data_IF_032412687917
#
_entry.id   IF_032412687917
#
_cell.length_a   1.000
_cell.length_b   1.000
_cell.length_c   1.000
_cell.angle_alpha   90.00
_cell.angle_beta   90.00
_cell.angle_gamma   90.00
#
_symmetry.space_group_name_H-M   'P 1'
#
loop_
_entity.id
_entity.type
_entity.pdbx_description
1 polymer ?
#
# COMPACT_ATOMS: atom_id res chain seq x y z
N UNK A 1 32.08 -28.13 -12.15
CA UNK A 1 30.45 -27.71 -11.28
C UNK A 1 29.76 -26.81 -11.34
N UNK A 2 30.88 -25.74 -10.44
CA UNK A 2 30.65 -24.28 -10.02
C UNK A 2 30.68 -23.32 -11.36
N UNK A 3 31.65 -23.42 -12.25
CA UNK A 3 31.45 -22.42 -13.59
C UNK A 3 30.49 -23.37 -14.46
N UNK A 4 29.81 -24.38 -14.09
CA UNK A 4 28.52 -24.29 -15.27
C UNK A 4 27.66 -22.94 -14.98
N UNK A 5 27.00 -23.10 -15.91
CA UNK A 5 25.15 -21.94 -15.79
C UNK A 5 24.50 -22.54 -14.65
N UNK A 6 24.13 -24.12 -14.32
CA UNK A 6 23.35 -23.74 -13.08
C UNK A 6 24.41 -24.02 -11.80
N UNK A 7 25.63 -24.35 -11.73
CA UNK A 7 26.00 -23.55 -10.80
C UNK A 7 26.07 -22.30 -10.30
N UNK A 8 26.45 -21.35 -11.55
CA UNK A 8 25.99 -19.97 -10.94
C UNK A 8 24.92 -19.63 -10.46
N UNK A 9 23.77 -20.12 -11.07
CA UNK A 9 22.67 -19.70 -10.65
C UNK A 9 22.23 -20.57 -9.12
N UNK A 10 23.10 -21.93 -8.95
CA UNK A 10 22.18 -21.98 -7.16
C UNK A 10 22.99 -21.03 -6.70
N UNK A 11 24.69 -20.75 -7.04
CA UNK A 11 25.40 -19.81 -6.30
C UNK A 11 24.65 -18.42 -5.57
N UNK A 12 23.83 -17.77 -6.88
CA UNK A 12 23.51 -16.68 -6.97
C UNK A 12 22.49 -16.78 -6.10
N UNK A 13 21.70 -17.68 -6.38
CA UNK A 13 20.63 -18.43 -4.87
C UNK A 13 20.57 -18.54 -3.64
N UNK A 14 22.05 -19.28 -3.36
CA UNK A 14 22.60 -19.04 -1.93
C UNK A 14 23.24 -17.77 -1.66
N UNK A 15 23.02 -17.09 -2.02
CA UNK A 15 23.98 -15.76 -1.73
C UNK A 15 22.62 -14.48 -1.95
N UNK A 16 21.39 -15.06 -2.08
CA UNK A 16 20.03 -14.44 -2.00
C UNK A 16 19.43 -14.58 -0.67
N UNK A 17 19.78 -15.82 -0.39
CA UNK A 17 19.20 -16.94 0.53
C UNK A 17 19.70 -16.36 1.79
N UNK A 18 21.45 -16.16 2.12
CA UNK A 18 22.11 -15.81 2.95
C UNK A 18 21.25 -14.38 3.33
N UNK A 19 21.51 -13.45 2.53
CA UNK A 19 21.35 -12.26 2.91
C UNK A 19 19.77 -11.14 2.85
N UNK A 20 19.06 -12.20 2.66
CA UNK A 20 17.66 -11.92 2.46
C UNK A 20 16.51 -13.02 3.23
N UNK A 21 17.29 -14.30 3.15
CA UNK A 21 16.17 -15.46 3.56
C UNK A 21 15.00 -15.82 2.96
N UNK A 22 14.58 -17.12 2.90
CA UNK A 22 13.67 -17.48 2.46
C UNK A 22 12.01 -16.91 2.68
N UNK A 23 11.24 -16.19 2.96
CA UNK A 23 9.82 -15.71 3.34
C UNK A 23 8.66 -16.73 2.61
N UNK A 24 9.05 -15.89 1.56
CA UNK A 24 7.48 -16.22 0.08
C UNK A 24 8.31 -16.46 -0.97
N UNK A 25 7.90 -17.63 -1.61
CA UNK A 25 8.30 -17.98 -3.25
C UNK A 25 8.38 -16.38 -4.37
N UNK A 26 7.43 -15.75 -4.02
CA UNK A 26 7.17 -14.50 -4.74
C UNK A 26 8.32 -13.52 -4.49
N UNK A 27 8.54 -13.13 -3.32
CA UNK A 27 9.49 -12.31 -2.78
C UNK A 27 10.89 -12.55 -3.01
N UNK A 28 11.03 -14.22 -2.94
CA UNK A 28 12.27 -14.51 -2.97
C UNK A 28 12.75 -14.49 -4.81
N UNK A 29 11.42 -14.61 -5.38
CA UNK A 29 11.56 -14.38 -6.93
C UNK A 29 12.59 -13.12 -7.34
N UNK A 30 11.40 -12.81 -6.89
CA UNK A 30 11.86 -11.01 -7.53
C UNK A 30 13.40 -10.64 -6.78
N UNK A 31 13.90 -11.09 -5.50
CA UNK A 31 15.14 -10.77 -5.28
C UNK A 31 15.63 -10.86 -6.33
N UNK A 32 16.31 -12.47 -6.47
CA UNK A 32 16.80 -12.99 -7.18
C UNK A 32 16.66 -12.25 -8.97
N UNK A 33 15.57 -12.15 -9.25
CA UNK A 33 15.14 -10.79 -10.28
C UNK A 33 16.16 -9.64 -10.24
N UNK A 34 15.26 -9.30 -9.37
CA UNK A 34 16.81 -7.62 -8.83
C UNK A 34 18.25 -7.98 -9.48
N UNK A 35 18.54 -8.79 -8.11
CA UNK A 35 20.13 -9.38 -8.47
C UNK A 35 20.41 -9.38 -9.84
N UNK A 36 19.55 -10.11 -10.55
CA UNK A 36 20.18 -10.41 -12.12
C UNK A 36 20.23 -9.13 -13.07
N UNK A 37 18.84 -8.37 -12.92
CA UNK A 37 18.93 -7.09 -13.30
C UNK A 37 20.29 -6.52 -13.58
N UNK A 38 20.16 -5.98 -11.73
CA UNK A 38 20.96 -5.34 -11.20
C UNK A 38 22.68 -5.32 -11.57
N UNK A 39 23.02 -6.76 -11.81
CA UNK A 39 24.28 -7.13 -12.09
C UNK A 39 24.06 -7.07 -13.94
N UNK A 40 23.18 -6.96 -14.52
CA UNK A 40 23.20 -7.10 -16.01
C UNK A 40 23.71 -5.25 -16.35
N UNK A 41 22.91 -4.80 -15.60
CA UNK A 41 22.93 -3.11 -15.79
C UNK A 41 24.31 -2.80 -15.26
N UNK A 42 25.10 -3.18 -14.71
CA UNK A 42 26.33 -2.68 -14.49
C UNK A 42 27.50 -3.22 -15.23
N UNK A 43 26.79 -4.74 -15.83
CA UNK A 43 27.77 -5.23 -16.53
C UNK A 43 27.64 -4.18 -18.23
N UNK A 44 26.45 -4.53 -18.44
CA UNK A 44 26.04 -3.84 -19.89
C UNK A 44 26.57 -2.52 -19.53
N UNK A 45 25.91 -1.71 -18.91
CA UNK A 45 26.37 -0.29 -18.64
C UNK A 45 27.99 0.26 -19.01
N UNK A 46 28.90 -0.71 -17.97
CA UNK A 46 30.27 -0.63 -18.30
C UNK A 46 31.05 -1.25 -19.48
N UNK A 47 30.20 -2.29 -19.97
CA UNK A 47 30.69 -2.90 -21.27
C UNK A 47 30.47 -1.42 -22.36
N UNK A 48 28.81 -1.05 -22.19
CA UNK A 48 28.54 0.04 -23.28
C UNK A 48 29.19 1.35 -23.35
N UNK A 49 29.71 1.72 -21.94
CA UNK A 49 30.76 3.00 -21.79
C UNK A 49 31.74 2.44 -22.37
N UNK A 50 32.70 1.46 -21.92
CA UNK A 50 33.84 0.96 -22.65
C UNK A 50 33.88 1.13 -24.02
N UNK A 51 32.95 0.56 -24.70
CA UNK A 51 32.86 0.57 -26.30
C UNK A 51 32.80 1.88 -26.70
N UNK A 52 31.58 2.97 -26.42
CA UNK A 52 31.83 4.01 -26.22
C UNK A 52 32.86 5.46 -26.17
N UNK A 53 33.90 4.83 -25.20
CA UNK A 53 34.98 5.82 -25.28
C UNK A 53 36.37 4.94 -26.04
N UNK A 54 35.88 3.41 -27.09
CA UNK A 54 37.19 2.82 -27.72
C UNK A 54 37.36 3.59 -29.09
N UNK A 55 38.21 3.80 -29.57
CA UNK A 55 38.82 4.33 -30.82
C UNK A 55 38.41 2.96 -31.54
N UNK A 56 37.79 3.48 -33.15
CA UNK A 56 37.56 2.70 -33.80
C UNK A 56 38.66 1.44 -34.66
N UNK A 57 39.87 1.96 -34.46
CA UNK A 57 41.02 1.26 -34.85
C UNK A 57 41.69 0.35 -34.11
N UNK A 58 41.28 0.68 -32.52
CA UNK A 58 41.39 -0.59 -31.07
C UNK A 58 40.58 -1.56 -31.68
N UNK A 59 39.53 -1.43 -32.12
CA UNK A 59 38.19 -2.21 -32.15
C UNK A 59 38.49 -2.81 -33.21
N UNK A 60 38.95 -2.63 -34.40
CA UNK A 60 39.36 -3.50 -35.56
C UNK A 60 40.60 -4.53 -35.67
N UNK A 61 41.95 -3.57 -34.85
CA UNK A 61 43.15 -4.38 -34.89
C UNK A 61 42.70 -5.56 -33.63
N UNK A 62 41.81 -5.50 -32.73
CA UNK A 62 40.76 -7.08 -31.60
C UNK A 62 40.45 -7.84 -32.74
N UNK A 63 39.62 -7.50 -33.96
CA UNK A 63 39.15 -8.02 -34.58
C UNK A 63 40.49 -8.89 -35.42
N UNK A 64 41.05 -8.32 -35.94
CA UNK A 64 42.30 -8.96 -37.45
C UNK A 64 43.30 -9.86 -36.58
N UNK A 65 43.44 -9.41 -35.27
CA UNK A 65 45.02 -9.91 -34.66
C UNK A 65 44.84 -10.92 -33.78
N UNK A 66 43.43 -11.18 -33.25
CA UNK A 66 43.32 -13.09 -32.75
C UNK A 66 42.42 -13.89 -32.61
N UNK A 67 41.34 -13.33 -33.79
CA UNK A 67 40.12 -13.98 -33.99
C UNK A 67 39.02 -14.47 -33.02
N UNK A 68 39.18 -14.38 -31.66
CA UNK A 68 38.30 -14.50 -30.97
C UNK A 68 37.59 -12.70 -30.63
N UNK A 69 36.53 -12.66 -29.79
CA UNK A 69 35.87 -11.85 -29.26
C UNK A 69 36.56 -10.96 -28.18
N UNK A 70 38.01 -11.03 -27.97
CA UNK A 70 38.48 -10.22 -26.39
C UNK A 70 38.25 -9.09 -26.32
N UNK A 71 36.70 -8.44 -26.23
CA UNK A 71 35.97 -7.14 -25.81
C UNK A 71 36.23 -7.53 -24.07
N UNK A 72 37.48 -7.60 -24.06
CA UNK A 72 37.23 -6.88 -22.08
C UNK A 72 37.89 -5.67 -22.24
N UNK A 73 36.82 -5.01 -21.93
CA UNK A 73 37.85 -3.95 -22.05
C UNK A 73 38.12 -3.87 -20.47
N UNK A 74 39.49 -3.36 -20.38
CA UNK A 74 40.77 -3.55 -19.28
C UNK A 74 39.88 -2.35 -18.34
N UNK A 75 39.52 -3.11 -17.02
CA UNK A 75 38.80 -2.69 -16.13
C UNK A 75 39.61 -1.43 -15.48
N UNK A 76 39.29 -0.33 -16.47
CA UNK A 76 40.19 0.94 -15.83
C UNK A 76 39.18 1.94 -14.70
N UNK A 77 40.18 2.42 -13.78
CA UNK A 77 39.51 2.86 -12.42
C UNK A 77 38.58 4.31 -12.84
N UNK A 78 38.29 4.66 -14.18
CA UNK A 78 37.51 5.37 -14.83
C UNK A 78 36.39 4.42 -15.46
N UNK A 79 35.95 3.31 -15.63
CA UNK A 79 35.16 2.22 -15.50
C UNK A 79 34.61 1.92 -14.04
N UNK A 80 35.24 1.78 -12.84
CA UNK A 80 34.98 1.49 -11.83
C UNK A 80 33.98 2.76 -11.14
N UNK A 81 35.09 3.98 -11.73
CA UNK A 81 33.93 4.91 -11.00
C UNK A 81 32.63 5.27 -11.25
N UNK A 82 31.67 5.34 -13.04
CA UNK A 82 31.39 5.44 -13.59
C UNK A 82 30.34 4.31 -12.97
N UNK A 83 30.61 2.86 -12.55
CA UNK A 83 29.82 1.94 -12.37
C UNK A 83 29.44 2.12 -10.89
N UNK A 84 30.84 3.05 -10.07
CA UNK A 84 29.72 3.44 -8.84
C UNK A 84 28.91 4.36 -8.86
N UNK A 85 28.63 5.25 -9.76
CA UNK A 85 28.11 6.55 -9.42
C UNK A 85 26.55 6.08 -10.17
N UNK A 86 26.62 4.82 -11.17
CA UNK A 86 25.59 4.45 -11.98
C UNK A 86 24.86 3.88 -10.65
N UNK A 87 25.13 2.88 -9.91
CA UNK A 87 24.87 2.34 -8.28
C UNK A 87 24.03 3.24 -7.44
N UNK A 88 25.59 4.29 -7.64
CA UNK A 88 24.93 5.33 -6.26
C UNK A 88 23.35 6.28 -6.80
N UNK A 89 23.12 6.32 -8.40
CA UNK A 89 21.84 7.06 -8.49
C UNK A 89 20.76 5.84 -8.18
N UNK A 90 21.25 4.98 -8.72
CA UNK A 90 20.03 3.66 -8.90
C UNK A 90 19.23 3.55 -7.60
N UNK A 91 20.54 3.19 -6.51
CA UNK A 91 20.14 3.09 -4.75
C UNK A 91 19.31 4.07 -4.42
N UNK A 92 19.90 5.16 -4.70
CA UNK A 92 19.03 6.75 -4.20
C UNK A 92 17.48 6.59 -4.68
N UNK A 93 17.71 5.98 -5.77
CA UNK A 93 16.42 6.03 -6.77
C UNK A 93 14.99 5.09 -5.78
N UNK A 94 15.82 3.85 -5.83
CA UNK A 94 15.43 2.63 -4.89
C UNK A 94 14.92 3.03 -3.72
N UNK A 95 15.68 3.86 -2.67
CA UNK A 95 15.42 4.35 -1.25
C UNK A 95 14.49 5.48 -1.68
N UNK A 96 14.18 6.32 -2.67
CA UNK A 96 13.14 7.05 -2.44
C UNK A 96 11.87 6.16 -2.94
N UNK A 97 11.80 5.50 -4.10
CA UNK A 97 10.79 4.28 -4.15
C UNK A 97 10.63 3.33 -2.50
N UNK A 98 11.24 3.29 -1.95
CA UNK A 98 11.17 2.54 -0.67
C UNK A 98 10.58 3.50 0.41
N UNK A 99 10.86 4.58 0.48
CA UNK A 99 10.60 5.64 1.53
C UNK A 99 9.37 6.09 1.29
N UNK A 100 8.73 6.61 -0.25
CA UNK A 100 7.03 6.47 -0.11
C UNK A 100 6.48 5.76 -0.27
N UNK A 101 6.60 3.89 -0.09
CA UNK A 101 5.82 2.96 0.45
C UNK A 101 5.59 2.65 2.27
N UNK A 102 7.47 2.95 2.93
CA UNK A 102 7.56 3.12 3.85
C UNK A 102 6.83 4.22 5.17
N UNK A 103 6.77 5.57 4.59
CA UNK A 103 6.01 6.49 5.02
C UNK A 103 4.49 6.44 5.55
N UNK A 104 3.63 5.13 4.70
CA UNK A 104 2.50 5.35 5.00
C UNK A 104 1.66 3.73 5.25
N UNK A 105 2.54 3.81 6.53
CA UNK A 105 2.39 2.27 7.86
C UNK A 105 1.75 3.50 9.12
N UNK A 106 0.63 3.41 8.73
CA UNK A 106 -0.13 3.24 10.22
C UNK A 106 0.17 4.63 10.98
N UNK A 107 -0.23 5.68 10.70
CA UNK A 107 -0.16 7.12 11.42
C UNK A 107 -1.60 7.26 12.15
N UNK A 108 -1.66 7.48 13.42
CA UNK A 108 -2.04 7.71 14.17
C UNK A 108 -2.56 9.23 14.20
N UNK A 109 -3.75 9.67 13.64
CA UNK A 109 -3.94 10.97 13.17
C UNK A 109 -5.12 11.40 13.66
N UNK A 110 -5.04 12.74 14.48
CA UNK A 110 -5.94 13.52 14.42
C UNK A 110 -7.58 13.76 13.39
N UNK A 111 -8.48 12.91 14.36
CA UNK A 111 -9.48 13.52 13.18
C UNK A 111 -11.01 13.87 13.93
N UNK A 112 -11.66 14.84 12.94
CA UNK A 112 -12.64 15.39 13.16
C UNK A 112 -14.20 14.69 12.92
N UNK A 113 -15.04 14.51 13.15
CA UNK A 113 -16.17 13.89 12.60
C UNK A 113 -17.64 14.91 12.99
N UNK A 114 -18.25 15.05 11.67
CA UNK A 114 -19.53 16.12 11.60
C UNK A 114 -20.60 15.32 11.88
N UNK A 115 -21.64 15.35 12.81
CA UNK A 115 -22.83 15.19 12.60
C UNK A 115 -24.22 15.92 12.86
N UNK A 116 -25.05 16.60 12.30
CA UNK A 116 -26.29 17.22 12.34
C UNK A 116 -25.50 18.96 13.49
N UNK A 117 -24.51 19.25 12.68
CA UNK A 117 -23.10 20.12 12.94
C UNK A 117 -23.06 19.98 14.29
N UNK A 118 -23.30 19.12 14.99
CA UNK A 118 -22.01 18.46 16.03
C UNK A 118 -20.49 17.77 15.78
N UNK A 119 -19.87 17.70 16.34
CA UNK A 119 -18.32 17.25 16.03
C UNK A 119 -17.92 16.85 17.25
N UNK A 120 -17.11 15.62 16.77
CA UNK A 120 -16.57 14.62 18.14
C UNK A 120 -14.95 14.61 17.10
N UNK A 121 -14.15 14.56 18.68
CA UNK A 121 -12.50 14.63 18.24
C UNK A 121 -12.08 13.16 18.43
N UNK A 122 -11.35 12.85 17.50
CA UNK A 122 -10.40 11.36 17.75
C UNK A 122 -9.27 11.07 17.13
N UNK A 123 -8.93 10.18 17.29
CA UNK A 123 -7.62 9.91 16.98
C UNK A 123 -7.84 8.32 15.67
N UNK A 124 -7.73 8.51 14.78
CA UNK A 124 -7.89 7.28 13.53
C UNK A 124 -6.24 6.38 13.34
N UNK A 125 -6.49 5.33 12.62
CA UNK A 125 -5.26 4.77 12.47
C UNK A 125 -5.64 5.24 11.22
N UNK A 126 -4.43 5.73 10.71
CA UNK A 126 -4.16 5.23 9.09
C UNK A 126 -3.78 4.24 8.87
N UNK A 127 -4.44 2.95 8.69
CA UNK A 127 -4.38 1.79 8.13
C UNK A 127 -4.08 2.12 6.27
N UNK A 128 -3.00 1.15 5.47
CA UNK A 128 -3.65 1.65 3.94
C UNK A 128 -4.13 0.15 3.33
N UNK A 129 -3.89 -0.68 4.19
CA UNK A 129 -4.11 -2.20 3.89
C UNK A 129 -5.95 -2.76 3.32
N UNK A 130 -6.58 -1.97 4.24
CA UNK A 130 -8.47 -1.92 4.59
C UNK A 130 -8.93 -1.17 3.23
N UNK A 131 -9.56 -1.63 2.37
CA UNK A 131 -10.13 -1.44 1.13
C UNK A 131 -11.88 -1.76 1.19
N UNK A 132 -12.35 -1.22 2.06
CA UNK A 132 -13.73 -1.42 2.12
C UNK A 132 -14.65 0.09 1.53
N UNK A 133 -15.36 -0.72 0.32
CA UNK A 133 -16.05 0.82 -0.29
C UNK A 133 -17.83 -0.44 -0.64
N UNK A 134 -18.45 0.97 -0.52
CA UNK A 134 -20.22 0.73 -0.88
C UNK A 134 -20.24 -0.09 -2.27
N UNK A 135 -20.41 -1.19 -2.12
CA UNK A 135 -20.96 -1.79 -3.28
C UNK A 135 -21.37 -1.33 -4.42
N UNK A 136 -22.44 -0.17 -4.44
CA UNK A 136 -23.47 0.15 -5.30
C UNK A 136 -22.50 1.40 -5.96
N UNK A 137 -21.66 2.74 -4.88
CA UNK A 137 -21.42 3.90 -4.99
C UNK A 137 -20.39 3.81 -5.13
N UNK A 138 -19.50 3.07 -4.76
CA UNK A 138 -18.04 3.21 -4.52
C UNK A 138 -17.44 4.39 -3.54
N UNK A 139 -18.35 4.46 -2.73
CA UNK A 139 -18.13 5.71 -1.95
C UNK A 139 -17.18 4.37 -0.62
N UNK A 140 -16.33 5.47 0.06
CA UNK A 140 -15.16 4.76 1.42
C UNK A 140 -15.73 4.39 2.16
N UNK A 141 -15.72 3.78 2.67
CA UNK A 141 -16.08 3.32 4.57
C UNK A 141 -15.02 3.36 5.36
N UNK A 142 -15.31 4.36 5.84
CA UNK A 142 -14.74 4.36 7.64
C UNK A 142 -14.94 3.46 8.37
N UNK A 143 -14.65 2.62 9.71
CA UNK A 143 -14.37 2.08 10.13
C UNK A 143 -14.62 2.93 11.83
N UNK A 144 -15.68 2.70 12.34
CA UNK A 144 -15.70 3.46 13.74
C UNK A 144 -16.31 2.56 15.08
N UNK A 145 -15.70 2.67 16.19
CA UNK A 145 -16.33 2.21 17.38
C UNK A 145 -17.48 2.66 17.86
N UNK A 146 -18.66 1.79 18.17
CA UNK A 146 -19.83 2.50 18.52
C UNK A 146 -19.80 3.38 19.30
N UNK A 147 -18.88 2.78 20.31
CA UNK A 147 -18.08 3.77 22.05
C UNK A 147 -18.43 4.96 21.60
N UNK A 148 -17.72 5.60 20.46
CA UNK A 148 -17.30 7.09 20.05
C UNK A 148 -18.90 7.77 19.54
N UNK A 149 -19.32 6.92 18.74
CA UNK A 149 -20.98 7.41 18.46
C UNK A 149 -21.89 7.68 19.32
N UNK A 150 -21.56 7.29 20.92
CA UNK A 150 -22.72 7.01 21.94
C UNK A 150 -22.95 9.09 22.30
N UNK A 151 -22.10 10.23 21.84
CA UNK A 151 -21.94 10.54 22.38
C UNK A 151 -23.21 12.27 21.37
N UNK A 152 -23.04 11.23 20.29
CA UNK A 152 -23.95 11.61 18.85
C UNK A 152 -25.40 11.07 18.64
N UNK A 153 -25.36 9.84 18.98
CA UNK A 153 -26.26 9.00 18.57
C UNK A 153 -26.93 8.85 19.96
N UNK A 154 -28.22 9.23 19.93
CA UNK A 154 -29.55 8.87 20.92
C UNK A 154 -29.72 7.05 21.18
N UNK A 155 -29.59 7.24 22.36
CA UNK A 155 -29.48 5.54 23.42
C UNK A 155 -30.58 4.57 22.20
N UNK A 156 -31.49 4.83 21.95
CA UNK A 156 -32.34 3.74 21.47
C UNK A 156 -31.49 3.44 19.76
N UNK A 157 -30.83 4.08 19.23
CA UNK A 157 -30.58 3.96 17.60
C UNK A 157 -29.12 3.23 17.65
N UNK A 158 -27.69 3.67 19.05
CA UNK A 158 -27.05 2.73 19.25
C UNK A 158 -27.42 1.42 19.62
N UNK A 159 -28.63 0.90 20.62
CA UNK A 159 -29.13 -0.39 20.39
C UNK A 159 -29.62 -0.72 19.35
N UNK A 160 -30.24 -0.30 18.55
CA UNK A 160 -29.84 -0.79 17.03
C UNK A 160 -29.32 -1.22 16.34
N UNK A 161 -28.07 -0.37 16.24
CA UNK A 161 -26.79 -0.24 15.48
C UNK A 161 -25.78 -1.32 16.24
N UNK A 162 -26.16 -1.80 17.44
CA UNK A 162 -25.48 -2.77 18.01
C UNK A 162 -26.28 -3.94 17.73
N UNK A 163 -27.53 -3.99 17.59
CA UNK A 163 -28.20 -5.44 17.15
C UNK A 163 -27.88 -5.73 15.24
N UNK A 164 -27.26 -5.28 14.99
CA UNK A 164 -26.96 -5.07 13.56
C UNK A 164 -27.70 -4.60 12.50
N UNK A 165 -29.09 -3.66 13.18
CA UNK A 165 -29.51 -2.42 12.58
C UNK A 165 -30.59 -3.39 11.72
N UNK A 166 -30.66 -4.90 11.86
CA UNK A 166 -31.79 -5.91 10.77
C UNK A 166 -33.29 -6.07 11.95
N UNK A 167 -32.77 -5.74 13.48
CA UNK A 167 -33.65 -5.46 14.62
C UNK A 167 -34.34 -4.30 14.69
N UNK A 168 -35.38 -3.83 13.98
CA UNK A 168 -36.22 -2.41 14.40
C UNK A 168 -36.86 -2.28 12.83
N UNK A 169 -37.00 -2.69 11.99
CA UNK A 169 -37.96 -2.94 10.62
C UNK A 169 -38.91 -3.41 11.00
N UNK A 170 -39.54 -3.19 11.05
CA UNK A 170 -41.31 -3.23 10.88
C UNK A 170 -41.75 -4.23 10.04
N UNK A 171 -42.65 -5.22 9.84
CA UNK A 171 -43.14 -6.06 8.48
C UNK A 171 -43.77 -4.93 7.61
N UNK A 172 -43.72 -3.92 7.63
CA UNK A 172 -43.97 -2.89 6.77
C UNK A 172 -42.93 -2.10 5.95
N UNK A 173 -41.24 -2.43 6.88
CA UNK A 173 -40.23 -1.63 6.45
C UNK A 173 -39.66 -0.20 6.71
N UNK A 174 -40.64 0.12 7.84
CA UNK A 174 -40.40 1.27 8.15
C UNK A 174 -39.69 1.22 9.35
N UNK A 175 -38.52 1.97 9.19
CA UNK A 175 -37.83 2.02 10.05
C UNK A 175 -37.89 2.28 12.07
N UNK A 176 -37.86 1.90 12.76
CA UNK A 176 -38.12 2.73 13.92
C UNK A 176 -37.19 4.19 14.17
N UNK A 177 -36.05 4.18 13.24
CA UNK A 177 -35.53 5.42 12.97
C UNK A 177 -36.02 7.18 13.32
N UNK A 178 -35.33 7.85 13.81
CA UNK A 178 -36.19 8.89 14.40
C UNK A 178 -35.94 9.67 12.42
N UNK A 179 -36.73 10.51 12.08
CA UNK A 179 -37.15 11.02 10.64
C UNK A 179 -35.85 11.78 9.98
N UNK A 180 -35.19 12.31 10.89
CA UNK A 180 -33.95 13.10 10.70
C UNK A 180 -32.47 12.62 10.21
N UNK A 181 -32.73 10.85 10.76
CA UNK A 181 -31.94 10.20 10.97
C UNK A 181 -32.01 8.89 9.24
N UNK A 182 -33.38 9.08 8.97
CA UNK A 182 -33.61 7.82 8.18
C UNK A 182 -32.79 8.17 6.59
N UNK A 183 -32.20 9.17 6.11
CA UNK A 183 -31.18 9.48 5.22
C UNK A 183 -29.90 9.27 5.66
N UNK A 184 -29.83 9.55 6.89
CA UNK A 184 -27.97 9.16 7.32
C UNK A 184 -28.16 7.61 7.75
N UNK A 185 -28.57 6.66 7.02
CA UNK A 185 -28.03 5.66 7.56
C UNK A 185 -28.32 4.48 6.45
N UNK A 186 -27.64 3.56 6.11
CA UNK A 186 -27.62 3.18 4.78
C UNK A 186 -27.03 1.20 5.94
N UNK A 187 -27.13 0.08 5.00
CA UNK A 187 -27.02 -1.03 5.46
C UNK A 187 -26.08 -1.39 4.50
N UNK A 188 -24.78 -1.59 4.40
CA UNK A 188 -23.69 -2.37 3.30
C UNK A 188 -23.07 -3.76 3.32
N UNK A 189 -23.46 -4.54 2.39
CA UNK A 189 -23.00 -5.68 2.81
C UNK A 189 -21.71 -6.00 2.62
N UNK A 190 -20.85 -6.90 3.33
CA UNK A 190 -19.74 -7.01 3.38
C UNK A 190 -19.66 -8.41 3.58
N UNK A 191 -18.08 -9.08 2.84
CA UNK A 191 -17.28 -10.09 3.17
C UNK A 191 -16.22 -10.08 4.08
N UNK A 192 -16.24 -10.70 4.76
CA UNK A 192 -14.79 -11.06 5.91
C UNK A 192 -14.49 -12.82 5.28
N UNK A 193 -13.05 -12.51 5.17
CA UNK A 193 -12.32 -14.07 4.64
C UNK A 193 -12.93 -14.95 5.49
N UNK A 194 -13.73 -16.22 4.99
CA UNK A 194 -14.03 -17.49 5.58
C UNK A 194 -15.32 -17.50 6.26
N UNK A 195 -15.81 -16.10 6.19
CA UNK A 195 -17.39 -16.27 7.00
C UNK A 195 -18.70 -15.82 5.89
N UNK A 196 -19.66 -15.81 6.46
CA UNK A 196 -21.31 -15.63 5.21
C UNK A 196 -21.24 -13.88 5.48
N UNK A 197 -21.57 -13.72 3.91
CA UNK A 197 -22.25 -12.34 3.93
C UNK A 197 -23.05 -11.91 4.85
N UNK A 198 -22.19 -10.76 5.92
CA UNK A 198 -22.78 -10.04 7.04
C UNK A 198 -23.03 -8.45 6.25
N UNK A 199 -24.57 -7.67 6.94
CA UNK A 199 -24.32 -6.48 6.74
C UNK A 199 -23.87 -5.53 8.10
N UNK A 200 -23.11 -4.37 7.47
CA UNK A 200 -22.79 -3.41 7.90
C UNK A 200 -23.39 -2.62 8.36
N UNK A 201 -23.79 -1.80 9.27
CA UNK A 201 -24.72 -0.50 9.54
C UNK A 201 -23.44 1.06 9.21
N UNK A 202 -23.98 1.52 8.47
CA UNK A 202 -23.15 2.91 7.96
C UNK A 202 -23.91 4.02 8.15
N UNK A 203 -23.43 4.88 8.59
CA UNK A 203 -23.82 6.56 8.75
C UNK A 203 -23.41 7.18 7.68
N UNK A 204 -23.82 8.04 7.67
CA UNK A 204 -23.68 8.89 6.72
C UNK A 204 -23.57 10.42 7.62
N UNK A 205 -22.23 11.21 7.75
CA UNK A 205 -21.69 12.12 8.50
C UNK A 205 -21.67 13.45 7.37
N UNK A 206 -21.67 14.73 7.77
CA UNK A 206 -21.95 15.83 7.01
C UNK A 206 -20.43 15.93 6.27
N UNK A 207 -19.54 15.94 7.13
CA UNK A 207 -18.63 15.79 6.38
C UNK A 207 -17.24 14.95 7.87
N UNK A 208 -15.75 14.49 7.69
CA UNK A 208 -15.16 14.12 7.98
C UNK A 208 -13.68 14.89 7.91
N UNK A 209 -12.90 15.26 8.83
CA UNK A 209 -11.58 15.53 8.89
C UNK A 209 -10.50 15.13 9.48
N UNK A 210 -9.25 15.02 8.80
CA UNK A 210 -7.92 14.53 8.91
C UNK A 210 -6.79 15.52 8.68
N UNK A 211 -5.65 15.23 10.38
CA UNK A 211 -5.28 16.62 10.18
C UNK A 211 -3.70 15.38 10.16
N UNK A 212 -3.23 15.86 9.37
CA UNK A 212 -1.91 14.96 8.94
C UNK A 212 -0.63 16.69 9.31
N UNK A 213 -0.03 16.48 10.38
CA UNK A 213 1.19 17.77 10.58
C UNK A 213 0.01 18.82 10.57
N UNK A 214 0.57 19.69 9.15
CA UNK A 214 0.45 20.97 8.89
C UNK A 214 -1.23 20.81 7.54
N UNK A 215 -1.58 19.58 7.29
CA UNK A 215 -2.46 19.43 6.10
C UNK A 215 -3.58 19.14 6.65
N UNK A 216 -4.96 19.33 6.30
CA UNK A 216 -5.66 19.61 7.05
C UNK A 216 -6.80 18.72 5.43
N UNK A 217 -7.45 18.04 6.14
CA UNK A 217 -8.11 17.02 4.46
C UNK A 217 -9.69 16.81 5.06
N UNK A 218 -10.21 17.29 4.17
CA UNK A 218 -11.97 17.37 4.71
C UNK A 218 -12.66 16.94 3.61
N UNK A 219 -13.45 15.81 3.60
CA UNK A 219 -14.09 15.04 2.81
C UNK A 219 -15.52 14.49 3.47
N UNK A 220 -16.59 14.94 2.20
CA UNK A 220 -17.56 14.38 2.60
C UNK A 220 -18.55 13.74 2.00
N UNK A 221 -18.31 12.75 1.06
CA UNK A 221 -18.38 11.62 0.35
C UNK A 221 -17.40 10.17 1.05
N UNK A 222 -18.10 10.24 2.53
CA UNK A 222 -17.76 9.20 3.29
C UNK A 222 -19.03 8.17 3.84
N UNK A 223 -18.10 7.38 4.30
CA UNK A 223 -19.69 6.49 4.98
C UNK A 223 -18.72 5.91 6.13
N UNK A 224 -19.66 5.70 7.52
CA UNK A 224 -19.17 5.45 8.74
C UNK A 224 -19.98 4.64 9.10
N UNK A 225 -19.36 3.45 8.67
CA UNK A 225 -19.46 1.53 9.29
C UNK A 225 -18.79 1.60 10.74
N UNK A 226 -20.14 1.07 11.38
CA UNK A 226 -20.36 0.63 12.79
C UNK A 226 -20.58 -1.24 13.28
N UNK A 227 -19.12 -1.73 13.50
CA UNK A 227 -18.91 -3.22 13.51
C UNK A 227 -20.16 -3.85 14.95
N UNK A 228 -21.23 -4.54 14.73
CA UNK A 228 -21.59 -5.29 15.67
C UNK A 228 -21.02 -6.12 16.62
N UNK A 229 -20.10 -7.04 16.09
CA UNK A 229 -19.55 -7.85 16.84
C UNK A 229 -17.88 -7.69 16.95
N UNK A 230 -17.70 -6.77 18.21
CA UNK A 230 -16.50 -6.74 18.36
C UNK A 230 -15.52 -7.83 18.95
N UNK A 231 -14.27 -8.88 18.02
CA UNK A 231 -13.74 -9.09 19.06
C UNK A 231 -12.17 -8.78 18.43
N UNK A 232 -11.60 -7.83 19.55
CA UNK A 232 -10.30 -7.45 20.20
C UNK A 232 -10.01 -6.67 18.83
N UNK A 233 -10.14 -5.69 18.40
CA UNK A 233 -9.34 -4.38 18.50
C UNK A 233 -10.14 -3.19 17.79
N UNK A 234 -9.40 -1.82 18.25
CA UNK A 234 -10.27 -0.65 17.77
C UNK A 234 -9.36 0.01 16.58
N UNK A 235 -10.31 -0.45 15.37
CA UNK A 235 -10.12 0.28 14.05
C UNK A 235 -10.94 1.62 14.00
N UNK A 236 -10.43 2.67 14.08
CA UNK A 236 -10.53 3.80 13.27
C UNK A 236 -10.04 4.16 12.48
N UNK A 237 -11.26 4.57 11.01
CA UNK A 237 -10.00 4.49 10.04
C UNK A 237 -10.69 6.21 9.85
N UNK A 238 -9.21 6.98 9.27
CA UNK A 238 -10.41 8.30 8.76
C UNK A 238 -9.56 8.50 7.07
N UNK A 239 -10.36 8.48 6.16
CA UNK A 239 -9.97 9.27 4.96
C UNK A 239 -9.02 8.30 4.31
N UNK A 240 -9.16 8.08 2.66
CA UNK A 240 -8.58 8.78 1.77
C UNK A 240 -9.89 9.24 0.26
N UNK A 241 -10.03 10.59 0.00
CA UNK A 241 -9.46 11.25 -0.61
C UNK A 241 -9.74 10.52 -2.20
N UNK A 242 -10.32 10.66 -2.93
CA UNK A 242 -9.99 10.24 -4.54
C UNK A 242 -8.41 11.34 -5.29
N UNK A 243 -7.63 10.17 -4.98
CA UNK A 243 -6.38 10.46 -6.20
C UNK A 243 -7.31 10.42 -7.34
N UNK A 244 -7.88 11.71 -7.93
CA UNK A 244 -7.35 11.87 -9.53
C UNK A 244 -5.60 11.52 -10.05
#
# INVERSE_FOLDING_TARGET
>A
FLFTWVGKFFLSSLMIFIVFGFTRPSLYLADLLFFYLITFLFGGGVMGISFFLQNRETIFQGFMTEGDFYLYPQATWLTLALGYGVMFFLSNAFYQIIQFHKKRGADLLPTTLSFFGRTIEMIGLYDSGNQLYEPITRIPVVILEASVLSSILPPEMMEWVMSGGVAGYDLTGRSSLPEEWQDRFRLIPYRTVGKEENLLVALVPDWIEVREGKKVYRVKRVRIGVPTKLREKMLIRPFFIPIY
#
